data_IF_365357282577
#
_entry.id   IF_365357282577
#
_cell.length_a   1.000
_cell.length_b   1.000
_cell.length_c   1.000
_cell.angle_alpha   90.00
_cell.angle_beta   90.00
_cell.angle_gamma   90.00
#
_symmetry.space_group_name_H-M   'P 1'
#
loop_
_entity.id
_entity.type
_entity.pdbx_description
1 polymer ?
#
# COMPACT_ATOMS: atom_id res chain seq x y z
N UNK A 1 1.97 -31.23 -24.69
CA UNK A 1 2.95 -30.59 -23.70
C UNK A 1 3.17 -29.27 -24.25
N UNK A 2 3.90 -28.81 -25.40
CA UNK A 2 4.72 -27.71 -25.58
C UNK A 2 3.53 -26.66 -25.37
N UNK A 3 2.23 -26.68 -25.66
CA UNK A 3 1.30 -25.67 -25.67
C UNK A 3 0.97 -25.33 -23.89
N UNK A 4 1.07 -26.43 -22.85
CA UNK A 4 0.69 -26.53 -21.44
C UNK A 4 1.81 -25.62 -21.19
N UNK A 5 3.15 -25.76 -21.22
CA UNK A 5 4.48 -25.37 -21.31
C UNK A 5 4.68 -23.64 -21.18
N UNK A 6 4.07 -23.48 -22.63
CA UNK A 6 3.88 -21.96 -22.64
C UNK A 6 2.85 -21.11 -21.48
N UNK A 7 1.83 -22.23 -21.63
CA UNK A 7 0.55 -21.10 -20.93
C UNK A 7 0.65 -21.11 -19.29
N UNK A 8 1.74 -22.21 -18.60
CA UNK A 8 2.53 -22.29 -17.12
C UNK A 8 3.22 -20.76 -16.97
N UNK A 9 4.25 -20.89 -17.69
CA UNK A 9 5.04 -19.92 -18.12
C UNK A 9 4.57 -18.20 -18.16
N UNK A 10 3.59 -18.15 -19.22
CA UNK A 10 2.90 -17.20 -18.96
C UNK A 10 1.93 -16.94 -17.81
N UNK A 11 1.68 -17.88 -17.15
CA UNK A 11 0.59 -17.67 -16.12
C UNK A 11 1.81 -17.05 -14.94
N UNK A 12 2.71 -17.69 -14.95
CA UNK A 12 4.52 -17.39 -13.68
C UNK A 12 4.73 -15.98 -13.94
N UNK A 13 4.28 -15.32 -15.32
CA UNK A 13 4.71 -13.85 -15.41
C UNK A 13 3.80 -13.18 -14.96
N UNK A 14 2.51 -13.32 -15.29
CA UNK A 14 1.15 -12.29 -14.33
C UNK A 14 1.65 -12.36 -13.07
N UNK A 15 1.80 -13.36 -12.40
CA UNK A 15 1.83 -13.19 -10.92
C UNK A 15 2.85 -12.31 -10.20
N UNK A 16 4.01 -12.30 -11.27
CA UNK A 16 4.95 -11.35 -10.72
C UNK A 16 4.24 -9.75 -10.83
N UNK A 17 3.87 -9.38 -11.51
CA UNK A 17 3.59 -8.44 -11.99
C UNK A 17 2.40 -7.53 -10.98
N UNK A 18 1.70 -8.34 -10.25
CA UNK A 18 0.70 -8.38 -9.14
C UNK A 18 1.78 -8.80 -7.62
N UNK A 19 2.24 -9.14 -7.61
CA UNK A 19 3.47 -9.17 -6.49
C UNK A 19 4.20 -7.81 -6.08
N UNK A 20 4.67 -7.51 -7.28
CA UNK A 20 4.98 -5.80 -6.90
C UNK A 20 4.24 -4.41 -6.36
N UNK A 21 3.22 -4.94 -5.98
CA UNK A 21 2.22 -3.58 -5.67
C UNK A 21 1.91 -3.43 -4.14
N UNK A 22 2.74 -4.74 -3.52
CA UNK A 22 2.89 -5.02 -2.23
C UNK A 22 4.55 -4.18 -1.70
N UNK A 23 4.79 -3.47 -1.16
CA UNK A 23 5.69 -3.34 -0.85
C UNK A 23 5.92 -3.39 0.32
N UNK A 24 7.09 -4.07 1.26
CA UNK A 24 6.77 -4.76 2.73
C UNK A 24 6.88 -2.97 3.64
N UNK A 25 7.63 -2.16 3.50
CA UNK A 25 7.45 -0.60 3.67
C UNK A 25 6.00 -0.63 3.81
N UNK A 26 5.21 -0.10 3.13
CA UNK A 26 4.01 -0.18 2.94
C UNK A 26 3.22 -0.76 4.37
N UNK A 27 3.61 -2.16 3.83
CA UNK A 27 2.90 -2.93 4.92
C UNK A 27 3.29 -2.62 6.31
N UNK A 28 4.65 -2.32 6.96
CA UNK A 28 5.38 -1.74 8.28
C UNK A 28 4.42 -0.69 8.49
N UNK A 29 4.43 0.36 7.69
CA UNK A 29 3.91 1.57 8.09
C UNK A 29 1.87 1.42 8.61
N UNK A 30 1.20 0.40 7.87
CA UNK A 30 0.14 0.16 7.83
C UNK A 30 -0.22 -0.48 9.52
N UNK A 31 0.92 -1.68 9.80
CA UNK A 31 1.18 -1.87 10.98
C UNK A 31 1.54 -1.02 12.13
N UNK A 32 2.45 -0.55 11.97
CA UNK A 32 2.37 0.96 12.76
C UNK A 32 0.99 1.77 13.04
N UNK A 33 0.43 2.02 11.85
CA UNK A 33 -0.69 3.04 12.12
C UNK A 33 -1.90 2.07 13.26
N UNK A 34 -2.07 0.82 12.45
CA UNK A 34 -2.90 -0.14 13.53
C UNK A 34 -3.23 0.05 14.85
N UNK A 35 -1.68 0.59 15.54
CA UNK A 35 -0.91 0.62 17.08
C UNK A 35 -0.81 1.60 17.34
N UNK A 36 -1.25 2.84 16.50
CA UNK A 36 -0.63 4.27 16.59
C UNK A 36 -1.94 4.27 17.66
N UNK A 37 -1.76 4.79 19.06
CA UNK A 37 -2.48 5.27 19.84
C UNK A 37 -2.86 6.81 20.39
N UNK A 38 -1.77 7.83 19.45
CA UNK A 38 -1.73 9.20 20.03
C UNK A 38 -2.02 9.92 18.57
N UNK A 39 -3.18 11.06 18.60
CA UNK A 39 -3.47 11.78 17.22
C UNK A 39 -2.40 11.85 16.46
N UNK A 40 -1.17 12.86 17.17
CA UNK A 40 0.46 12.29 16.38
C UNK A 40 0.43 11.84 15.38
N UNK A 41 0.85 10.55 16.13
CA UNK A 41 1.58 8.82 15.49
C UNK A 41 0.26 8.55 14.46
N UNK A 42 -0.71 8.95 15.04
CA UNK A 42 -1.83 8.42 13.33
C UNK A 42 -1.62 9.64 12.12
N UNK A 43 -1.34 11.03 12.39
CA UNK A 43 -1.52 11.98 11.50
C UNK A 43 -0.61 11.76 10.70
N UNK A 44 0.70 11.21 11.44
CA UNK A 44 2.03 11.49 11.09
C UNK A 44 1.95 10.35 10.22
N UNK A 45 2.03 8.52 10.39
CA UNK A 45 1.64 7.68 10.05
C UNK A 45 0.72 7.33 8.78
N UNK A 46 -0.22 8.36 8.72
CA UNK A 46 -1.52 8.84 7.37
C UNK A 46 -0.62 9.47 6.43
N UNK A 47 -0.22 10.25 6.81
CA UNK A 47 1.11 11.87 5.66
C UNK A 47 2.02 10.51 5.06
N UNK A 48 2.92 9.49 5.94
CA UNK A 48 3.50 8.56 5.35
C UNK A 48 3.30 8.02 4.31
N UNK A 49 1.80 7.41 4.87
CA UNK A 49 1.39 6.44 3.71
C UNK A 49 0.94 7.15 2.54
N UNK A 50 0.21 8.21 2.80
CA UNK A 50 -0.16 9.23 1.36
C UNK A 50 0.98 9.22 0.64
N UNK A 51 1.94 9.64 0.84
CA UNK A 51 3.09 9.86 0.21
C UNK A 51 3.67 8.53 -0.87
N UNK A 52 3.73 7.46 0.66
CA UNK A 52 3.90 6.00 0.00
C UNK A 52 3.41 5.56 -1.42
N UNK A 53 1.96 5.69 -1.08
CA UNK A 53 1.02 5.08 -2.02
C UNK A 53 0.62 6.06 -3.26
N UNK A 54 1.77 7.25 -3.40
CA UNK A 54 0.94 8.33 -4.33
C UNK A 54 1.96 7.48 -5.79
N UNK A 55 2.83 6.57 -5.59
CA UNK A 55 3.43 6.10 -6.91
C UNK A 55 3.00 4.69 -6.94
N UNK A 56 2.02 4.00 -6.35
CA UNK A 56 1.71 2.58 -5.83
C UNK A 56 -0.02 2.43 -6.23
N UNK A 57 -0.99 3.41 -5.65
CA UNK A 57 -2.35 3.53 -5.32
C UNK A 57 -2.50 4.86 -5.31
N UNK A 58 -3.20 6.17 -6.18
CA UNK A 58 -2.98 7.45 -6.20
C UNK A 58 -4.75 7.15 -5.42
N UNK A 59 -5.57 6.76 -5.15
CA UNK A 59 -6.84 6.42 -4.34
C UNK A 59 -6.54 6.55 -3.26
N UNK A 60 -5.54 5.10 -2.49
CA UNK A 60 -5.17 4.95 -1.09
C UNK A 60 -4.49 6.19 -0.96
N UNK A 61 -3.61 6.53 -1.69
CA UNK A 61 -3.12 8.26 -1.47
C UNK A 61 -3.44 9.40 -0.78
N UNK A 62 -5.13 9.46 -1.73
CA UNK A 62 -6.08 10.61 -1.34
C UNK A 62 -6.46 9.88 0.01
N UNK A 63 -6.98 8.96 0.03
CA UNK A 63 -7.42 8.47 1.25
C UNK A 63 -6.97 8.49 2.49
N UNK A 64 -5.62 7.73 2.09
CA UNK A 64 -4.52 8.16 3.73
C UNK A 64 -4.77 10.04 3.97
N UNK A 65 -4.35 10.55 3.19
CA UNK A 65 -4.24 12.22 2.53
C UNK A 65 -5.18 12.62 3.98
N UNK A 66 -6.59 12.44 3.24
CA UNK A 66 -7.72 13.02 3.82
C UNK A 66 -7.94 12.58 5.34
N UNK A 67 -7.50 11.06 5.63
CA UNK A 67 -7.78 10.68 7.11
C UNK A 67 -6.51 11.19 8.00
N UNK A 68 -5.50 11.76 7.77
CA UNK A 68 -4.65 12.29 8.03
C UNK A 68 -5.05 14.10 8.80
N UNK A 69 -5.69 14.36 7.60
CA UNK A 69 -6.15 15.95 7.74
C UNK A 69 -7.62 15.92 9.01
N UNK A 70 -8.21 14.57 8.66
CA UNK A 70 -9.62 14.76 9.51
C UNK A 70 -8.95 14.29 11.43
N UNK A 71 -8.05 13.61 11.12
CA UNK A 71 -7.61 13.37 12.29
C UNK A 71 -6.82 13.98 13.28
N UNK A 72 -6.32 15.46 12.15
CA UNK A 72 -5.52 16.36 12.69
C UNK A 72 -6.62 17.76 13.50
N UNK A 73 -7.84 17.18 12.98
CA UNK A 73 -8.89 18.44 13.39
C UNK A 73 -9.79 17.89 14.20
N UNK A 74 -9.68 16.55 14.85
CA UNK A 74 -9.85 15.84 15.77
C UNK A 74 -9.31 16.57 17.03
#
# INVERSE_FOLDING_TARGET
>A
MKKLLSCFILLLIIQSVFAQRASPVIDSFKRELAKATTVEMKVKLNGYLARLMMGVDSAQAEEYGATAIQVAEE
#
